data_IF_373952450188
#
_entry.id   IF_373952450188
#
_cell.length_a   1.000
_cell.length_b   1.000
_cell.length_c   1.000
_cell.angle_alpha   90.00
_cell.angle_beta   90.00
_cell.angle_gamma   90.00
#
_symmetry.space_group_name_H-M   'P 1'
#
loop_
_entity.id
_entity.type
_entity.pdbx_description
1 polymer ?
#
# COMPACT_ATOMS: atom_id res chain seq x y z
N UNK A 1 -9.75 20.29 -2.08
CA UNK A 1 -8.71 20.81 -2.16
C UNK A 1 -8.19 20.80 -3.94
N UNK A 2 -8.81 20.29 -4.04
CA UNK A 2 -8.92 20.62 -6.18
C UNK A 2 -8.71 21.89 -7.07
N UNK A 3 -7.52 21.91 -7.63
CA UNK A 3 -7.01 23.10 -8.37
C UNK A 3 -6.13 23.73 -7.61
N UNK A 4 -5.72 23.52 -6.15
CA UNK A 4 -4.81 24.15 -5.37
C UNK A 4 -3.31 23.85 -5.58
N UNK A 5 -2.37 24.38 -5.29
CA UNK A 5 -1.22 24.35 -5.11
C UNK A 5 -0.42 23.01 -4.32
N UNK A 6 0.58 22.56 -4.69
CA UNK A 6 0.57 21.06 -3.53
C UNK A 6 1.30 21.76 -2.63
N UNK A 7 1.58 22.80 -2.52
CA UNK A 7 2.35 22.95 -0.76
C UNK A 7 0.70 23.39 0.04
N UNK A 8 -0.67 23.59 -0.63
CA UNK A 8 -1.81 23.83 0.03
C UNK A 8 -2.02 22.50 0.32
N UNK A 9 -2.01 21.43 -0.44
CA UNK A 9 -2.43 20.14 -0.18
C UNK A 9 -2.12 19.39 0.09
N UNK A 10 -0.33 19.23 0.62
CA UNK A 10 0.42 18.92 1.57
C UNK A 10 -0.15 19.40 2.94
N UNK A 11 0.12 20.94 3.02
CA UNK A 11 -0.49 21.50 4.36
C UNK A 11 -1.78 21.09 4.84
N UNK A 12 -3.00 20.90 4.03
CA UNK A 12 -4.21 20.35 3.98
C UNK A 12 -4.59 18.91 4.90
N UNK A 13 -3.71 18.24 3.74
CA UNK A 13 -3.00 16.09 4.61
C UNK A 13 -2.23 16.44 6.01
N UNK A 14 -1.60 17.30 5.88
CA UNK A 14 -0.48 17.57 7.31
C UNK A 14 -1.42 17.90 8.00
N UNK A 15 -2.39 18.86 8.22
CA UNK A 15 -3.32 19.09 9.22
C UNK A 15 -4.50 18.16 9.60
N UNK A 16 -4.70 17.68 8.50
CA UNK A 16 -6.07 16.38 8.96
C UNK A 16 -5.40 14.92 9.68
N UNK A 17 -4.25 14.78 9.02
CA UNK A 17 -3.14 13.66 9.82
C UNK A 17 -2.99 14.09 11.29
N UNK A 18 -2.51 15.22 11.41
CA UNK A 18 -2.51 15.50 12.98
C UNK A 18 -3.37 15.53 13.88
N UNK A 19 -4.86 16.10 13.58
CA UNK A 19 -6.05 15.88 14.05
C UNK A 19 -6.53 14.30 14.65
N UNK A 20 -6.80 14.13 13.15
CA UNK A 20 -7.02 12.25 13.58
C UNK A 20 -5.94 11.60 14.43
N UNK A 21 -4.92 12.00 14.18
CA UNK A 21 -3.70 11.45 15.12
C UNK A 21 -3.41 11.68 16.77
N UNK A 22 -4.21 13.16 17.15
CA UNK A 22 -4.26 13.56 18.35
C UNK A 22 -5.51 12.96 18.52
N UNK A 23 -6.44 12.90 18.08
CA UNK A 23 -7.82 12.00 18.54
C UNK A 23 -7.61 10.85 18.39
N UNK A 24 -6.95 10.14 18.17
CA UNK A 24 -6.75 8.59 17.85
C UNK A 24 -5.84 8.52 19.26
N UNK A 25 -4.64 9.12 19.53
CA UNK A 25 -3.83 9.08 20.88
C UNK A 25 -4.85 9.42 22.42
N UNK A 26 -5.84 10.06 22.07
CA UNK A 26 -6.73 10.59 23.14
C UNK A 26 -7.96 9.47 23.87
N UNK A 27 -8.17 8.94 22.74
CA UNK A 27 -8.84 7.79 22.51
C UNK A 27 -8.03 6.54 23.31
N UNK A 28 -7.03 6.35 22.36
CA UNK A 28 -6.14 4.96 22.99
C UNK A 28 -5.76 4.94 24.29
N UNK A 29 -5.53 6.12 25.11
CA UNK A 29 -4.80 6.73 26.05
C UNK A 29 -6.30 6.56 27.21
N UNK A 30 -7.30 6.96 26.96
CA UNK A 30 -8.61 6.34 27.74
C UNK A 30 -8.87 5.10 27.70
N UNK A 31 -8.48 3.99 26.62
CA UNK A 31 -8.82 2.86 26.77
C UNK A 31 -7.75 2.09 27.66
N UNK A 32 -6.26 2.15 27.27
CA UNK A 32 -5.45 1.83 28.01
C UNK A 32 -5.29 2.11 29.67
N UNK A 33 -5.91 3.65 30.14
CA UNK A 33 -6.23 3.72 31.54
C UNK A 33 -7.48 2.74 31.81
N UNK A 34 -8.65 2.46 30.94
CA UNK A 34 -9.68 1.66 31.90
C UNK A 34 -9.38 0.68 31.95
N UNK A 35 -8.66 -0.04 30.72
CA UNK A 35 -8.38 -1.32 30.83
C UNK A 35 -6.98 -2.01 32.04
N UNK A 36 -6.38 -0.73 32.52
CA UNK A 36 -5.13 -0.79 33.09
C UNK A 36 -4.03 -1.43 32.70
N UNK A 37 -3.69 -0.96 31.31
CA UNK A 37 -2.46 -0.88 30.90
C UNK A 37 -1.83 0.46 30.10
N UNK A 38 -0.15 0.55 29.68
CA UNK A 38 0.18 1.69 29.26
C UNK A 38 -0.36 1.71 27.76
N UNK A 39 -0.25 2.83 27.31
CA UNK A 39 -0.38 2.98 26.33
C UNK A 39 0.39 2.93 25.01
N UNK A 40 0.73 2.18 24.21
CA UNK A 40 1.22 1.53 23.22
C UNK A 40 1.63 2.82 22.36
N UNK A 41 1.11 2.37 20.74
CA UNK A 41 1.50 3.44 19.94
C UNK A 41 0.28 3.67 18.64
N UNK A 42 0.05 4.44 17.75
CA UNK A 42 -0.61 4.36 17.06
C UNK A 42 -0.21 4.64 15.69
N UNK A 43 -0.94 3.35 14.78
CA UNK A 43 -0.38 3.50 13.33
C UNK A 43 -1.40 4.84 12.57
N UNK A 44 -0.20 5.67 11.58
CA UNK A 44 -0.85 6.27 10.78
C UNK A 44 -1.20 5.93 9.51
N UNK A 45 -1.16 4.53 9.02
CA UNK A 45 -1.70 4.17 8.11
C UNK A 45 -3.03 4.59 7.06
N UNK A 46 -3.21 5.23 6.39
CA UNK A 46 -4.35 4.80 5.80
C UNK A 46 -4.64 4.05 5.39
N UNK A 47 -5.93 3.26 5.29
CA UNK A 47 -6.74 1.98 5.94
C UNK A 47 -7.60 2.08 5.00
N UNK A 48 -8.24 1.79 3.80
CA UNK A 48 -9.37 2.22 2.91
C UNK A 48 -10.19 0.81 2.81
N UNK A 49 -11.36 1.02 2.67
CA UNK A 49 -12.70 0.28 3.05
C UNK A 49 -13.33 0.10 1.89
N UNK A 50 -14.08 -1.32 1.49
CA UNK A 50 -15.09 -0.78 0.24
C UNK A 50 -16.15 -0.34 0.30
N UNK A 51 -15.82 0.58 1.63
CA UNK A 51 -16.92 1.78 1.25
C UNK A 51 -16.55 3.20 0.47
N UNK A 52 -17.87 3.62 -0.28
CA UNK A 52 -17.39 4.42 -0.81
C UNK A 52 -17.15 5.64 0.46
N UNK A 53 -16.26 6.47 -0.61
CA UNK A 53 -16.05 7.74 0.43
C UNK A 53 -14.77 7.67 1.25
N UNK A 54 -14.21 6.37 1.20
CA UNK A 54 -13.12 5.59 2.30
C UNK A 54 -12.21 4.67 1.04
N UNK A 55 -11.24 5.80 0.66
CA UNK A 55 -10.56 5.20 -0.57
C UNK A 55 -9.60 6.24 -0.84
N UNK A 56 -8.08 5.41 -0.74
CA UNK A 56 -7.21 6.25 -1.11
C UNK A 56 -7.12 6.22 -2.36
N UNK A 57 -7.56 5.69 -3.64
CA UNK A 57 -7.41 5.55 -5.28
C UNK A 57 -8.26 6.87 -5.49
N UNK A 58 -9.41 7.55 -4.73
CA UNK A 58 -10.16 8.88 -4.71
C UNK A 58 -9.39 9.89 -3.95
N UNK A 59 -8.52 9.56 -3.31
CA UNK A 59 -7.39 10.71 -2.60
C UNK A 59 -6.49 11.14 -3.89
N UNK A 60 -6.02 10.32 -4.53
CA UNK A 60 -5.08 10.16 -5.67
C UNK A 60 -5.57 11.25 -6.55
N UNK A 61 -7.13 10.90 -7.10
CA UNK A 61 -7.65 11.58 -7.96
C UNK A 61 -8.01 13.05 -7.74
N UNK A 62 -8.20 12.94 -6.79
CA UNK A 62 -8.55 14.59 -5.99
C UNK A 62 -7.63 15.43 -5.95
N UNK A 63 -6.04 14.79 -5.51
CA UNK A 63 -4.87 15.52 -6.17
C UNK A 63 -4.79 16.12 -7.38
N UNK A 64 -5.18 15.46 -8.13
CA UNK A 64 -5.19 16.13 -9.88
C UNK A 64 -4.70 14.51 -10.78
N UNK A 65 -4.93 13.78 -10.77
CA UNK A 65 -4.68 12.44 -11.56
C UNK A 65 -6.25 12.16 -12.35
N UNK A 66 -6.41 11.90 -12.91
CA UNK A 66 -7.58 11.47 -13.68
C UNK A 66 -8.29 10.63 -13.86
N UNK A 67 -7.74 9.52 -12.74
CA UNK A 67 -7.77 8.05 -12.82
C UNK A 67 -6.04 7.06 -11.99
N UNK A 68 -6.30 6.70 -11.04
CA UNK A 68 -5.52 6.40 -10.31
C UNK A 68 -4.56 5.07 -11.47
N UNK A 69 -3.18 5.04 -11.09
CA UNK A 69 -2.91 4.19 -11.91
C UNK A 69 -1.77 4.52 -13.64
N UNK A 70 -2.34 5.98 -13.70
CA UNK A 70 -2.32 6.64 -14.51
C UNK A 70 -0.60 7.52 -13.61
N UNK A 71 0.00 8.16 -15.06
CA UNK A 71 1.46 8.81 -14.88
C UNK A 71 1.08 10.41 -13.55
N UNK A 72 2.26 10.20 -13.10
CA UNK A 72 2.12 10.73 -11.69
C UNK A 72 1.03 10.52 -10.70
N UNK A 73 0.77 8.92 -10.84
CA UNK A 73 -0.14 8.35 -9.21
C UNK A 73 1.19 8.05 -8.50
N UNK A 74 2.57 7.62 -8.89
CA UNK A 74 3.75 6.97 -7.61
C UNK A 74 3.66 8.44 -7.11
N UNK A 75 3.93 9.78 -7.62
CA UNK A 75 4.48 11.00 -7.36
C UNK A 75 3.30 11.35 -6.64
N UNK A 76 2.16 11.59 -6.49
CA UNK A 76 0.87 12.00 -5.86
C UNK A 76 0.80 10.59 -4.55
N UNK A 77 0.96 9.60 -4.49
CA UNK A 77 0.78 8.56 -3.32
C UNK A 77 2.31 8.91 -2.90
N UNK A 78 3.36 9.49 -3.38
CA UNK A 78 4.86 9.73 -2.39
C UNK A 78 4.51 11.33 -1.18
N UNK A 79 3.39 12.21 -2.09
CA UNK A 79 3.10 13.14 -1.56
C UNK A 79 2.42 12.87 -0.60
N UNK A 80 0.97 12.37 -0.60
CA UNK A 80 0.35 11.78 0.42
C UNK A 80 1.32 11.10 2.09
N UNK A 81 1.57 10.12 1.36
CA UNK A 81 2.46 9.08 2.68
C UNK A 81 3.32 9.96 3.27
N UNK A 82 4.08 11.05 2.89
CA UNK A 82 4.94 12.00 3.45
C UNK A 82 4.51 12.84 4.11
N UNK A 83 3.56 13.68 3.84
CA UNK A 83 2.77 14.51 4.18
C UNK A 83 1.56 14.10 5.83
N UNK A 84 1.10 12.82 5.41
CA UNK A 84 0.75 12.08 6.98
C UNK A 84 1.48 11.88 7.92
N UNK A 85 2.25 11.17 7.58
CA UNK A 85 3.69 10.89 8.36
C UNK A 85 3.65 12.16 8.98
N UNK A 86 4.15 12.96 8.57
CA UNK A 86 4.67 14.34 8.93
C UNK A 86 3.70 14.89 9.51
N UNK A 87 2.30 14.97 9.36
CA UNK A 87 1.36 15.13 10.10
C UNK A 87 0.78 14.28 11.47
N UNK A 88 1.38 13.20 11.56
CA UNK A 88 1.09 12.30 12.37
C UNK A 88 2.30 12.32 13.12
N UNK A 89 3.52 12.42 12.84
CA UNK A 89 4.96 12.66 14.30
C UNK A 89 4.55 13.74 14.87
N UNK A 90 4.49 14.61 14.44
CA UNK A 90 3.79 16.45 14.82
C UNK A 90 2.83 15.78 15.92
N UNK A 91 1.76 14.88 15.93
CA UNK A 91 0.98 14.63 16.66
C UNK A 91 0.80 13.93 17.97
N UNK A 92 1.91 12.71 18.03
CA UNK A 92 2.09 12.03 18.88
C UNK A 92 3.47 11.75 19.15
N UNK A 93 4.12 10.90 20.13
CA UNK A 93 5.32 10.69 20.28
C UNK A 93 5.42 9.37 20.32
N UNK A 94 4.32 8.78 20.58
CA UNK A 94 4.01 7.12 20.23
C UNK A 94 3.33 6.63 19.06
N UNK A 95 3.86 7.32 17.51
CA UNK A 95 3.76 6.92 16.47
C UNK A 95 4.79 5.34 16.45
N UNK A 96 3.90 4.57 15.64
CA UNK A 96 4.62 3.13 15.09
C UNK A 96 3.94 2.74 13.96
N UNK A 97 4.40 1.66 14.15
CA UNK A 97 3.48 0.26 12.05
C UNK A 97 4.53 0.63 11.19
N UNK A 98 3.36 0.25 10.08
CA UNK A 98 3.69 0.93 8.81
C UNK A 98 3.49 2.36 8.72
N UNK A 99 3.15 2.77 9.06
CA UNK A 99 2.72 4.44 9.00
C UNK A 99 2.59 4.95 7.24
N UNK A 100 2.02 3.83 6.43
CA UNK A 100 1.95 4.11 5.08
C UNK A 100 0.51 4.07 4.38
N UNK A 101 0.57 4.50 3.10
CA UNK A 101 -1.46 4.68 2.65
C UNK A 101 -1.39 3.14 1.70
N UNK A 102 -2.39 2.14 2.59
CA UNK A 102 -2.43 0.92 2.11
C UNK A 102 -3.19 0.98 0.52
N UNK A 103 -2.83 0.49 -0.07
CA UNK A 103 -3.02 -0.17 -1.76
C UNK A 103 -3.65 -1.59 -2.01
N UNK A 104 -4.72 -2.06 -0.98
CA UNK A 104 -4.80 -3.05 -1.02
C UNK A 104 -5.83 -3.16 -2.15
N UNK A 105 -6.07 -3.65 -3.42
CA UNK A 105 -6.27 -4.10 -4.13
C UNK A 105 -8.42 -5.13 -4.42
N UNK A 106 -7.84 -5.46 -3.26
CA UNK A 106 -9.76 -5.74 -3.14
C UNK A 106 -10.38 -5.06 -2.08
N UNK A 107 -10.10 -4.25 -0.90
CA UNK A 107 -10.49 -3.41 -0.13
C UNK A 107 -10.58 -2.38 -0.67
N UNK A 108 -9.90 -1.90 -1.58
CA UNK A 108 -10.18 0.07 -1.76
C UNK A 108 -11.31 -0.05 -3.04
N UNK A 109 -12.26 0.31 -3.35
CA UNK A 109 -13.32 0.56 -4.51
C UNK A 109 -12.61 1.20 -5.47
N UNK A 110 -11.76 2.47 -5.27
CA UNK A 110 -11.18 3.12 -6.48
C UNK A 110 -9.90 1.93 -7.06
N UNK A 111 -9.73 1.45 -6.11
CA UNK A 111 -8.14 0.66 -6.66
C UNK A 111 -9.15 -0.67 -7.79
N UNK A 112 -9.65 -1.26 -7.59
CA UNK A 112 -10.76 -1.51 -7.73
C UNK A 112 -11.35 -1.82 -8.90
N UNK A 113 -11.65 -0.29 -9.23
CA UNK A 113 -12.41 0.01 -10.69
C UNK A 113 -11.10 0.73 -11.57
N UNK A 114 -9.61 1.13 -11.05
CA UNK A 114 -8.82 1.41 -11.55
C UNK A 114 -8.09 -0.46 -11.99
N UNK A 115 -7.92 -0.93 -11.86
CA UNK A 115 -7.78 -2.57 -11.84
C UNK A 115 -8.59 -2.84 -13.41
N UNK A 116 -9.87 -2.99 -13.24
CA UNK A 116 -10.68 -3.13 -14.15
C UNK A 116 -10.83 -2.69 -15.29
N UNK A 117 -10.46 -1.19 -15.16
CA UNK A 117 -10.20 -0.22 -16.68
C UNK A 117 -8.84 -0.59 -16.95
N UNK A 118 -8.00 -1.24 -16.47
CA UNK A 118 -6.85 -1.57 -16.43
C UNK A 118 -5.65 -0.18 -16.62
N UNK A 119 -5.90 0.87 -15.50
CA UNK A 119 -5.28 1.94 -15.47
C UNK A 119 -4.08 1.40 -14.60
N UNK A 120 -4.36 0.28 -13.45
CA UNK A 120 -3.15 -0.01 -12.37
C UNK A 120 -3.05 -1.08 -13.22
N UNK A 121 -2.37 -1.58 -13.51
CA UNK A 121 -1.86 -2.73 -13.62
C UNK A 121 -0.49 -3.28 -12.56
N UNK A 122 0.13 -4.56 -12.67
CA UNK A 122 0.57 -4.95 -11.64
C UNK A 122 2.08 -4.80 -11.12
N UNK A 123 2.73 -4.55 -12.37
CA UNK A 123 4.07 -3.90 -12.08
C UNK A 123 4.06 -1.72 -11.93
N UNK A 124 2.42 -1.28 -12.32
CA UNK A 124 1.85 -0.20 -11.26
C UNK A 124 1.89 0.01 -10.03
N UNK A 125 1.52 -1.43 -9.63
CA UNK A 125 0.99 -1.57 -8.20
C UNK A 125 3.05 -1.94 -7.58
N UNK A 126 3.59 -2.65 -8.45
CA UNK A 126 5.04 -2.92 -7.48
C UNK A 126 5.64 -1.41 -7.74
N UNK A 127 5.87 -0.55 -9.16
CA UNK A 127 6.05 1.06 -9.17
C UNK A 127 5.34 1.75 -7.58
N UNK A 128 4.54 1.60 -7.14
CA UNK A 128 3.79 2.17 -6.05
C UNK A 128 4.13 2.03 -5.10
N UNK A 129 4.86 0.29 -4.50
CA UNK A 129 5.27 -0.04 -3.62
C UNK A 129 6.66 0.74 -2.99
N UNK A 130 7.31 1.03 -4.31
CA UNK A 130 8.63 2.20 -3.93
C UNK A 130 8.64 3.03 -3.41
N UNK A 131 7.33 3.51 -3.06
CA UNK A 131 7.01 4.97 -1.90
C UNK A 131 6.16 4.57 -1.24
N UNK A 132 5.67 3.48 -1.11
CA UNK A 132 4.35 3.14 -0.30
C UNK A 132 5.25 2.26 1.00
N UNK A 133 5.00 2.13 1.94
CA UNK A 133 5.41 1.55 3.65
C UNK A 133 4.73 0.20 3.31
N UNK A 134 3.87 -0.34 3.12
CA UNK A 134 3.19 -1.60 3.07
C UNK A 134 3.09 -2.84 1.90
N UNK A 135 3.40 -2.21 0.32
CA UNK A 135 4.25 -3.20 0.05
C UNK A 135 2.79 -3.71 -1.19
N UNK A 136 2.71 -5.08 -1.66
CA UNK A 136 1.51 -5.91 -2.50
C UNK A 136 0.62 -6.29 -1.24
N UNK A 137 -0.31 -5.52 -1.41
CA UNK A 137 -1.57 -6.23 -0.55
C UNK A 137 -2.87 -6.05 -1.47
N UNK A 138 -3.58 -7.71 -0.74
CA UNK A 138 -5.15 -8.01 -1.41
C UNK A 138 -3.82 -7.89 -2.58
N UNK A 139 -3.46 -8.58 -3.64
CA UNK A 139 -3.93 -9.27 -4.55
C UNK A 139 -4.49 -10.29 -5.11
N UNK A 140 -5.32 -10.14 -5.93
CA UNK A 140 -5.73 -11.36 -6.61
C UNK A 140 -4.89 -11.84 -7.89
N UNK A 141 -4.34 -13.39 -8.12
CA UNK A 141 -3.91 -13.41 -9.22
C UNK A 141 -4.48 -14.86 -9.71
N UNK A 142 -3.73 -15.55 -11.14
CA UNK A 142 -4.42 -16.39 -11.50
C UNK A 142 -3.85 -17.41 -10.35
N UNK A 143 -4.66 -18.39 -10.58
CA UNK A 143 -4.67 -19.66 -9.80
C UNK A 143 -3.67 -20.49 -10.09
N UNK A 144 -3.26 -20.62 -11.46
CA UNK A 144 -2.51 -21.93 -12.34
C UNK A 144 -1.00 -21.16 -12.25
N UNK A 145 -0.99 -19.50 -11.30
CA UNK A 145 0.73 -18.99 -11.47
C UNK A 145 1.55 -20.07 -10.61
N UNK A 146 2.65 -20.10 -11.16
CA UNK A 146 4.11 -21.16 -10.96
C UNK A 146 4.50 -20.63 -9.30
N UNK A 147 5.00 -21.46 -8.38
CA UNK A 147 5.24 -21.10 -7.52
C UNK A 147 6.64 -20.46 -7.62
N UNK A 148 7.49 -20.23 -8.43
CA UNK A 148 8.81 -19.59 -9.22
C UNK A 148 8.45 -18.03 -9.40
N UNK A 149 6.81 -18.05 -10.30
CA UNK A 149 6.84 -16.29 -10.50
C UNK A 149 6.33 -15.61 -9.25
N UNK A 150 6.26 -16.66 -8.32
CA UNK A 150 5.12 -16.02 -7.01
C UNK A 150 6.81 -15.70 -6.01
N UNK A 151 7.74 -16.27 -6.71
CA UNK A 151 9.03 -16.23 -5.52
C UNK A 151 9.64 -15.28 -5.87
N UNK A 152 9.80 -15.00 -7.39
CA UNK A 152 10.25 -13.54 -7.92
C UNK A 152 9.49 -12.49 -7.56
N UNK A 153 8.25 -12.52 -7.76
CA UNK A 153 7.41 -11.42 -7.11
C UNK A 153 8.09 -10.94 -5.55
N UNK A 154 7.81 -11.64 -5.06
CA UNK A 154 8.65 -11.72 -3.55
C UNK A 154 9.76 -11.14 -3.58
N UNK A 155 11.03 -11.70 -4.50
CA UNK A 155 11.94 -11.06 -4.41
C UNK A 155 12.13 -9.94 -4.97
N UNK A 156 11.37 -8.84 -5.94
CA UNK A 156 11.37 -7.93 -6.26
C UNK A 156 10.73 -7.05 -5.30
N UNK A 157 9.99 -6.97 -5.01
CA UNK A 157 9.26 -6.29 -3.88
C UNK A 157 10.24 -6.42 -2.18
N UNK A 158 11.42 -7.75 -2.18
CA UNK A 158 12.64 -7.55 -0.85
C UNK A 158 13.40 -6.59 -1.78
N UNK A 159 13.43 -7.02 -2.71
CA UNK A 159 14.77 -5.53 -3.02
C UNK A 159 14.13 -4.19 -3.12
N UNK A 160 13.00 -3.69 -3.84
CA UNK A 160 12.61 -2.92 -3.28
C UNK A 160 12.69 -2.34 -2.17
N UNK A 161 12.31 -3.01 -1.07
CA UNK A 161 12.23 -2.61 0.73
C UNK A 161 14.04 -2.53 1.25
N UNK A 162 14.62 -3.68 0.68
CA UNK A 162 15.95 -3.35 0.69
C UNK A 162 16.95 -2.16 0.19
N UNK A 163 16.64 -1.98 -0.65
CA UNK A 163 17.56 -0.84 -1.50
C UNK A 163 16.98 0.68 -0.77
N UNK A 164 15.77 0.57 -0.54
CA UNK A 164 14.89 1.76 0.32
C UNK A 164 14.78 2.33 1.17
N UNK A 165 15.58 0.73 2.29
CA UNK A 165 15.53 0.74 3.84
C UNK A 165 14.06 0.99 4.43
N UNK A 166 13.07 -0.25 3.91
CA UNK A 166 11.74 0.19 4.35
C UNK A 166 11.28 -1.24 4.22
N UNK A 167 10.06 -1.39 5.55
CA UNK A 167 9.48 -2.48 5.54
C UNK A 167 8.66 -2.57 3.69
N UNK A 168 8.64 -3.86 3.81
CA UNK A 168 7.18 -4.22 2.57
C UNK A 168 6.93 -5.24 2.92
N UNK A 169 5.71 -5.70 2.33
CA UNK A 169 5.11 -7.22 2.36
C UNK A 169 4.77 -7.41 0.99
N UNK A 170 4.00 -8.63 0.67
CA UNK A 170 4.25 -9.27 -0.60
C UNK A 170 2.17 -10.13 0.54
N UNK A 171 0.99 -10.13 -0.04
CA UNK A 171 0.29 -10.63 -0.15
C UNK A 171 -0.73 -10.87 -1.56
N UNK A 172 0.03 -11.54 -1.95
CA UNK A 172 -0.80 -12.44 -3.37
C UNK A 172 -1.37 -13.53 -3.15
N UNK A 173 -2.82 -14.02 -3.86
CA UNK A 173 -3.96 -15.08 -3.51
C UNK A 173 -3.94 -15.11 -4.97
N UNK A 174 -3.21 -16.28 -4.95
CA UNK A 174 -3.53 -17.57 -6.29
C UNK A 174 -4.82 -18.19 -6.17
N UNK A 175 -6.27 -17.43 -7.19
CA UNK A 175 -7.61 -18.05 -6.95
C UNK A 175 -7.44 -19.41 -7.68
N UNK A 176 -7.61 -20.63 -7.11
CA UNK A 176 -7.68 -21.51 -7.84
C UNK A 176 -8.93 -21.96 -8.97
N UNK A 177 -8.61 -22.33 -9.84
CA UNK A 177 -9.68 -22.57 -10.88
C UNK A 177 -9.95 -21.18 -12.01
N UNK A 178 -9.26 -19.98 -11.56
CA UNK A 178 -9.18 -18.45 -12.19
C UNK A 178 -8.42 -18.04 -12.83
N UNK A 179 -8.47 -17.52 -14.12
CA UNK A 179 -7.89 -16.86 -15.05
C UNK A 179 -7.83 -15.23 -15.02
N UNK A 180 -7.09 -14.43 -15.41
CA UNK A 180 -6.90 -13.09 -15.45
C UNK A 180 -8.33 -12.27 -16.31
N UNK A 181 -8.61 -11.39 -15.51
CA UNK A 181 -9.84 -11.14 -15.91
C UNK A 181 -11.22 -11.29 -14.85
N UNK A 182 -11.26 -12.74 -14.68
CA UNK A 182 -12.16 -13.56 -13.92
C UNK A 182 -12.24 -12.17 -12.77
N UNK A 183 -13.06 -12.75 -11.70
CA UNK A 183 -13.47 -12.25 -10.64
C UNK A 183 -13.48 -13.22 -9.57
N UNK A 184 -12.63 -12.89 -7.70
CA UNK A 184 -12.85 -13.44 -6.80
C UNK A 184 -13.37 -12.57 -5.83
N UNK A 185 -14.28 -13.46 -4.70
CA UNK A 185 -15.14 -12.66 -3.58
C UNK A 185 -14.17 -13.39 -2.60
N UNK A 186 -14.03 -12.70 -1.62
CA UNK A 186 -13.20 -12.79 -0.45
C UNK A 186 -14.50 -13.02 0.79
N UNK A 187 -15.09 -11.99 0.43
CA UNK A 187 -16.49 -11.85 1.63
C UNK A 187 -16.58 -11.20 3.03
N UNK A 188 -17.05 -10.29 3.33
CA UNK A 188 -16.65 -9.81 4.76
C UNK A 188 -16.09 -8.19 4.67
N UNK A 189 -15.02 -8.60 5.01
CA UNK A 189 -14.07 -7.12 5.34
C UNK A 189 -13.14 -7.28 4.14
N UNK A 190 -12.46 -8.81 3.83
CA UNK A 190 -11.65 -8.84 2.72
C UNK A 190 -11.87 -8.58 1.27
N UNK A 191 -13.54 -8.53 1.06
CA UNK A 191 -13.90 -7.43 -0.10
C UNK A 191 -13.79 -8.38 -1.22
N UNK A 192 -13.83 -8.41 -2.65
CA UNK A 192 -13.95 -8.42 -3.78
C UNK A 192 -12.52 -8.37 -4.87
N UNK A 193 -12.20 -8.78 -5.39
CA UNK A 193 -10.72 -8.15 -6.39
C UNK A 193 -10.98 -8.80 -7.48
N UNK A 194 -10.95 -8.22 -9.07
CA UNK A 194 -10.12 -8.43 -10.14
C UNK A 194 -9.13 -9.96 -10.14
N UNK A 195 -8.91 -10.46 -10.65
CA UNK A 195 -7.92 -11.47 -11.07
C UNK A 195 -7.22 -10.55 -12.24
N UNK A 196 -5.92 -10.22 -11.32
CA UNK A 196 -4.36 -9.24 -12.23
C UNK A 196 -3.75 -10.27 -13.61
N UNK A 197 -3.69 -9.90 -14.21
CA UNK A 197 -2.96 -10.32 -15.07
C UNK A 197 -1.50 -10.00 -14.56
N UNK A 198 -0.60 -10.88 -14.50
CA UNK A 198 1.04 -10.64 -14.12
C UNK A 198 1.65 -11.22 -14.91
N UNK A 199 1.83 -11.50 -15.92
CA UNK A 199 2.60 -11.97 -17.37
C UNK A 199 2.43 -13.05 -17.39
N UNK A 200 3.09 -13.59 -18.47
CA UNK A 200 3.36 -15.66 -18.99
C UNK A 200 5.26 -15.92 -18.90
N UNK A 201 5.95 -14.65 -18.34
CA UNK A 201 7.50 -14.69 -18.57
C UNK A 201 7.90 -15.34 -17.35
N UNK A 202 8.76 -16.78 -17.80
CA UNK A 202 9.39 -17.49 -17.15
C UNK A 202 10.52 -17.09 -16.05
N UNK A 203 10.39 -17.27 -14.92
CA UNK A 203 11.14 -16.92 -13.65
C UNK A 203 11.97 -18.51 -12.89
N UNK A 204 12.21 -19.56 -13.45
CA UNK A 204 12.54 -20.32 -12.94
C UNK A 204 14.27 -20.54 -12.93
N UNK A 205 14.50 -19.69 -13.74
CA UNK A 205 16.20 -19.73 -13.62
C UNK A 205 16.80 -19.01 -12.99
N UNK A 206 15.90 -17.82 -12.57
CA UNK A 206 16.00 -16.92 -11.22
C UNK A 206 16.21 -17.39 -9.79
N UNK A 207 14.91 -17.82 -9.55
CA UNK A 207 14.52 -18.94 -8.62
C UNK A 207 15.35 -20.04 -8.29
N UNK A 208 15.57 -20.49 -9.14
CA UNK A 208 16.44 -22.07 -8.84
C UNK A 208 17.88 -21.56 -8.76
N UNK A 209 18.44 -20.49 -8.65
CA UNK A 209 19.85 -20.16 -8.37
C UNK A 209 20.33 -19.94 -7.07
N UNK A 210 19.24 -20.15 -5.84
CA UNK A 210 19.08 -20.02 -4.76
C UNK A 210 20.47 -19.39 -4.04
N UNK A 211 21.22 -19.52 -2.81
CA UNK A 211 21.76 -18.21 -2.53
C UNK A 211 21.06 -17.63 -1.43
N UNK A 212 22.27 -16.70 -1.32
CA UNK A 212 21.72 -14.95 -0.70
C UNK A 212 22.08 -13.87 -1.63
N UNK A 213 21.41 -13.46 -1.95
CA UNK A 213 21.72 -11.94 -2.37
C UNK A 213 22.32 -11.10 -1.44
N UNK A 214 23.26 -10.52 -1.89
CA UNK A 214 24.22 -10.14 -0.88
C UNK A 214 23.63 -8.54 -0.34
N UNK A 215 24.24 -7.90 0.41
CA UNK A 215 23.50 -6.39 1.49
C UNK A 215 24.37 -5.65 0.19
N UNK A 216 23.26 -4.35 0.17
CA UNK A 216 23.80 -2.88 -0.75
C UNK A 216 24.60 -2.34 -0.19
N UNK A 217 25.56 -1.35 -1.20
CA UNK A 217 26.39 -0.39 -0.68
C UNK A 217 25.84 0.22 0.49
N UNK A 218 24.69 1.04 -0.14
CA UNK A 218 24.21 1.93 0.96
C UNK A 218 23.46 1.16 2.68
N UNK A 219 24.00 -0.23 2.63
CA UNK A 219 24.22 -0.54 4.38
C UNK A 219 25.01 0.13 4.85
N UNK A 220 25.81 0.58 4.52
CA UNK A 220 27.30 0.61 5.19
C UNK A 220 26.82 2.44 5.89
N UNK A 221 25.90 2.49 6.23
CA UNK A 221 25.41 3.71 7.40
C UNK A 221 25.60 3.50 8.55
N UNK A 222 26.98 4.11 9.13
CA UNK A 222 27.54 4.63 10.61
C UNK A 222 26.30 5.23 11.28
#
# INVERSE_FOLDING_TARGET
VKGEPFEIVAETIKKTAFKITRMGELIGKEVADTLGFEFGTIDLSLAPTPAVGDSVARILEEIGIERVGGHGTTAALALLNDAVKKGGVMASSHVGGLSGAFIPVSEDEGMIEAVKHGTITFNKLEAMTAVCSVGLDMIAIPGDTPASTISAIIADEAAIGVINNKTTAVRVIPVHGKKAGDHAEFGGLLGHAPIMDIGEICSDDFVNRGGTIPAPIHSFKN
#
